data_IF_936440146377
#
_entry.id   IF_936440146377
#
_cell.length_a   1.000
_cell.length_b   1.000
_cell.length_c   1.000
_cell.angle_alpha   90.00
_cell.angle_beta   90.00
_cell.angle_gamma   90.00
#
_symmetry.space_group_name_H-M   'P 1'
#
loop_
_entity.id
_entity.type
_entity.pdbx_description
1 polymer ?
#
# COMPACT_ATOMS: atom_id res chain seq x y z
N UNK A 1 75.02 -84.95 -19.63
CA UNK A 1 75.54 -84.08 -20.40
C UNK A 1 75.68 -82.61 -19.20
N UNK A 2 77.29 -82.02 -19.39
CA UNK A 2 77.20 -81.08 -17.96
C UNK A 2 76.74 -79.44 -18.49
N UNK A 3 76.34 -79.46 -19.80
CA UNK A 3 75.71 -78.23 -19.96
C UNK A 3 73.98 -77.87 -19.61
N UNK A 4 73.03 -78.94 -19.57
CA UNK A 4 71.65 -78.66 -19.16
C UNK A 4 71.61 -78.17 -17.36
N UNK A 5 72.63 -78.97 -16.34
CA UNK A 5 72.71 -78.06 -14.98
C UNK A 5 73.16 -76.99 -14.99
N UNK A 6 74.24 -76.13 -15.95
CA UNK A 6 75.01 -74.81 -15.92
C UNK A 6 73.35 -74.12 -16.43
N UNK A 7 72.74 -74.49 -17.75
CA UNK A 7 71.50 -73.58 -17.50
C UNK A 7 70.49 -73.59 -16.54
N UNK A 8 70.24 -74.58 -15.45
CA UNK A 8 69.39 -74.47 -14.20
C UNK A 8 70.11 -73.90 -13.32
N UNK A 9 71.49 -73.70 -12.94
CA UNK A 9 71.55 -73.12 -11.91
C UNK A 9 71.65 -71.15 -12.37
N UNK A 10 72.17 -70.89 -13.45
CA UNK A 10 72.51 -69.58 -14.00
C UNK A 10 70.49 -68.99 -14.19
N UNK A 11 69.31 -69.66 -14.23
CA UNK A 11 68.08 -69.72 -14.36
C UNK A 11 67.94 -69.46 -12.97
N UNK A 12 68.17 -69.94 -12.78
CA UNK A 12 67.68 -70.20 -10.63
C UNK A 12 67.96 -68.76 -10.25
N UNK A 13 69.74 -68.40 -10.27
CA UNK A 13 69.73 -67.05 -9.32
C UNK A 13 69.03 -65.87 -10.08
N UNK A 14 68.87 -66.00 -11.32
CA UNK A 14 68.10 -65.26 -12.08
C UNK A 14 67.01 -64.59 -11.75
N UNK A 15 66.38 -66.17 -11.41
CA UNK A 15 64.91 -65.68 -11.08
C UNK A 15 64.63 -65.52 -9.61
N UNK A 16 65.80 -65.95 -8.81
CA UNK A 16 65.97 -65.56 -7.16
C UNK A 16 66.09 -64.20 -7.25
N UNK A 17 67.12 -63.41 -7.67
CA UNK A 17 67.27 -62.09 -8.03
C UNK A 17 66.08 -61.27 -8.21
N UNK A 18 65.35 -61.50 -9.27
CA UNK A 18 64.10 -61.20 -10.34
C UNK A 18 63.14 -60.91 -8.85
N UNK A 19 63.05 -62.39 -8.00
CA UNK A 19 61.80 -62.30 -6.89
C UNK A 19 62.51 -61.12 -6.02
N UNK A 20 63.40 -60.94 -5.34
CA UNK A 20 64.34 -60.28 -4.97
C UNK A 20 63.79 -58.75 -4.67
N UNK A 21 64.25 -58.15 -6.15
CA UNK A 21 63.94 -57.17 -6.93
C UNK A 21 62.53 -56.62 -7.01
N UNK A 22 61.74 -57.58 -7.19
CA UNK A 22 60.47 -57.77 -7.36
C UNK A 22 59.63 -57.23 -5.93
N UNK A 23 59.83 -58.23 -5.32
CA UNK A 23 59.34 -58.48 -3.81
C UNK A 23 59.67 -56.84 -3.11
N UNK A 24 60.97 -56.74 -3.32
CA UNK A 24 61.16 -55.38 -2.34
C UNK A 24 60.54 -53.91 -3.47
N UNK A 25 60.35 -53.59 -4.59
CA UNK A 25 59.93 -52.79 -5.27
C UNK A 25 58.46 -53.04 -4.68
N UNK A 26 57.84 -54.08 -4.82
CA UNK A 26 56.39 -54.51 -4.64
C UNK A 26 56.12 -54.00 -3.10
N UNK A 27 56.52 -54.36 -2.17
CA UNK A 27 56.05 -53.86 -0.68
C UNK A 27 56.74 -52.31 -0.31
N UNK A 28 57.86 -51.78 -1.95
CA UNK A 28 58.06 -50.10 -1.27
C UNK A 28 56.54 -49.43 -2.03
N UNK A 29 56.48 -50.12 -2.97
CA UNK A 29 55.41 -49.43 -3.76
C UNK A 29 54.01 -49.28 -2.77
N UNK A 30 53.62 -50.81 -2.69
CA UNK A 30 52.25 -51.27 -1.82
C UNK A 30 52.30 -50.95 -0.18
N UNK A 31 53.54 -50.51 0.50
CA UNK A 31 53.07 -49.97 1.44
C UNK A 31 53.33 -48.48 1.88
N UNK A 32 53.76 -48.43 0.41
CA UNK A 32 54.72 -46.57 0.82
C UNK A 32 54.08 -45.63 0.04
N UNK A 33 53.41 -46.04 -1.47
CA UNK A 33 53.45 -45.35 -2.84
C UNK A 33 51.77 -44.89 -2.93
N UNK A 34 51.44 -46.35 -2.63
CA UNK A 34 49.85 -46.64 -2.92
C UNK A 34 48.88 -45.84 -1.96
N UNK A 35 49.24 -46.21 -0.35
CA UNK A 35 48.48 -45.29 0.80
C UNK A 35 48.94 -44.26 1.03
N UNK A 36 49.88 -43.18 -0.04
CA UNK A 36 49.75 -42.17 0.05
C UNK A 36 48.95 -41.48 -1.08
N UNK A 37 48.89 -41.85 -2.53
CA UNK A 37 48.18 -41.86 -3.30
C UNK A 37 46.67 -42.06 -2.86
N UNK A 38 46.18 -42.83 -2.45
CA UNK A 38 44.94 -43.22 -1.56
C UNK A 38 44.45 -41.95 -0.89
N UNK A 39 45.22 -41.46 0.34
CA UNK A 39 44.93 -40.59 1.04
C UNK A 39 44.71 -39.21 0.50
N UNK A 40 45.40 -39.11 -0.31
CA UNK A 40 45.55 -37.92 -1.74
C UNK A 40 43.60 -37.79 -2.02
N UNK A 41 43.45 -38.89 -2.53
CA UNK A 41 42.35 -38.99 -3.71
C UNK A 41 41.12 -38.62 -2.72
N UNK A 42 40.98 -39.55 -1.11
CA UNK A 42 40.20 -39.34 0.07
C UNK A 42 40.15 -38.08 0.53
N UNK A 43 41.01 -37.39 0.79
CA UNK A 43 41.07 -35.70 0.70
C UNK A 43 40.48 -35.29 -0.19
N UNK A 44 40.30 -35.50 -1.58
CA UNK A 44 40.20 -34.33 -2.37
C UNK A 44 38.60 -34.40 -2.51
N UNK A 45 38.19 -36.23 -2.79
CA UNK A 45 36.56 -36.58 -2.48
C UNK A 45 36.01 -35.87 -1.60
N UNK A 46 36.87 -35.96 -0.08
CA UNK A 46 36.16 -35.07 1.39
C UNK A 46 35.41 -33.93 1.10
N UNK A 47 36.56 -33.17 0.26
CA UNK A 47 36.62 -31.87 0.46
C UNK A 47 35.41 -31.07 -0.34
N UNK A 48 35.48 -32.18 -1.72
CA UNK A 48 34.06 -32.26 -3.04
C UNK A 48 32.99 -32.53 -2.41
N UNK A 49 32.80 -33.34 -1.45
CA UNK A 49 32.01 -33.20 -0.82
C UNK A 49 31.20 -32.62 0.20
N UNK A 50 32.45 -31.92 1.04
CA UNK A 50 32.19 -31.00 1.75
C UNK A 50 31.61 -29.89 1.08
N UNK A 51 32.33 -29.13 0.41
CA UNK A 51 32.08 -27.70 -0.54
C UNK A 51 30.62 -28.27 -1.16
N UNK A 52 30.37 -28.95 -1.79
CA UNK A 52 29.23 -29.36 -2.30
C UNK A 52 27.74 -29.36 -1.30
N UNK A 53 28.08 -30.10 -0.25
CA UNK A 53 27.29 -29.67 0.75
C UNK A 53 26.93 -28.91 1.64
N UNK A 54 28.12 -27.69 1.91
CA UNK A 54 28.00 -26.18 1.88
C UNK A 54 27.34 -25.37 1.00
N UNK A 55 27.53 -25.66 -0.45
CA UNK A 55 26.90 -24.70 -1.42
C UNK A 55 25.55 -25.36 -1.07
N UNK A 56 24.66 -26.62 -1.28
CA UNK A 56 23.38 -27.37 -0.73
C UNK A 56 22.46 -26.48 0.42
N UNK A 57 23.52 -26.54 1.72
CA UNK A 57 22.89 -25.39 2.75
C UNK A 57 22.72 -24.19 2.27
N UNK A 58 23.75 -23.38 1.67
CA UNK A 58 23.74 -22.34 1.97
C UNK A 58 22.60 -21.76 0.38
N UNK A 59 22.35 -22.81 -0.28
CA UNK A 59 21.19 -22.51 -1.50
C UNK A 59 19.69 -23.14 -0.60
N UNK A 60 19.43 -23.74 -0.24
CA UNK A 60 18.78 -24.42 0.74
C UNK A 60 18.11 -23.04 1.40
N UNK A 61 19.55 -22.38 2.87
CA UNK A 61 19.11 -21.13 3.02
C UNK A 61 18.10 -19.99 2.49
N UNK A 62 19.35 -19.69 1.33
CA UNK A 62 18.74 -18.63 0.27
C UNK A 62 17.69 -18.58 0.07
N UNK A 63 17.03 -20.14 -0.61
CA UNK A 63 15.61 -19.93 -1.28
C UNK A 63 14.64 -19.91 0.19
N UNK A 64 15.12 -20.35 1.34
CA UNK A 64 14.05 -20.47 2.92
C UNK A 64 13.60 -18.42 2.52
N UNK A 65 14.85 -18.28 2.95
CA UNK A 65 14.82 -16.50 3.31
C UNK A 65 14.16 -16.09 2.06
N UNK A 66 14.43 -16.14 0.54
CA UNK A 66 13.55 -15.80 -0.15
C UNK A 66 12.24 -15.79 0.34
N UNK A 67 12.08 -17.10 -0.10
CA UNK A 67 10.34 -17.56 0.54
C UNK A 67 9.54 -16.94 1.93
N UNK A 68 10.43 -16.52 2.32
CA UNK A 68 10.15 -15.76 4.02
C UNK A 68 9.94 -14.32 3.54
N UNK A 69 10.83 -13.33 2.80
CA UNK A 69 10.77 -12.13 2.20
C UNK A 69 9.33 -11.99 1.51
N UNK A 70 9.25 -12.56 0.68
CA UNK A 70 8.20 -12.76 -0.24
C UNK A 70 6.70 -12.94 0.01
N UNK A 71 6.73 -14.32 1.59
CA UNK A 71 5.70 -13.97 1.91
C UNK A 71 5.25 -12.83 2.71
N UNK A 72 6.03 -12.15 3.71
CA UNK A 72 6.63 -10.87 4.40
C UNK A 72 5.77 -9.21 3.47
N UNK A 73 6.64 -9.56 2.44
CA UNK A 73 6.46 -8.34 1.65
C UNK A 73 4.95 -8.46 0.52
N UNK A 74 4.42 -9.27 0.66
CA UNK A 74 2.90 -9.85 -0.26
C UNK A 74 1.94 -9.18 1.21
N UNK A 75 2.25 -10.09 2.46
CA UNK A 75 1.62 -9.28 3.52
C UNK A 75 1.28 -8.07 4.04
N UNK A 76 3.09 -7.26 4.12
CA UNK A 76 2.92 -5.81 4.11
C UNK A 76 2.20 -5.25 3.13
N UNK A 77 2.06 -5.28 1.63
CA UNK A 77 1.56 -4.99 0.66
C UNK A 77 -0.13 -4.69 1.01
N UNK A 78 -0.66 -6.33 1.22
CA UNK A 78 -1.85 -6.76 1.58
C UNK A 78 -2.49 -5.56 3.05
N UNK A 79 -1.85 -5.26 3.41
CA UNK A 79 -1.78 -4.66 5.16
C UNK A 79 -1.70 -3.14 4.72
N UNK A 80 -1.14 -2.49 3.77
CA UNK A 80 -1.00 -1.33 3.16
C UNK A 80 -1.89 -1.29 2.20
N UNK A 81 -2.68 -1.90 1.68
CA UNK A 81 -3.66 -1.51 0.27
C UNK A 81 -4.99 -1.07 1.43
N UNK A 82 -4.93 -2.51 2.77
CA UNK A 82 -6.37 -2.54 3.47
C UNK A 82 -6.17 -0.93 4.43
N UNK A 83 -4.93 -0.34 4.60
CA UNK A 83 -4.64 0.47 5.90
C UNK A 83 -5.34 2.02 4.41
N UNK A 84 -4.86 1.57 3.29
CA UNK A 84 -5.85 2.57 2.35
C UNK A 84 -7.25 2.86 2.31
N UNK A 85 -7.36 1.64 1.68
CA UNK A 85 -8.87 1.50 2.07
C UNK A 85 -9.53 1.88 2.72
N UNK A 86 -9.56 1.49 3.92
CA UNK A 86 -9.94 2.00 5.03
C UNK A 86 -9.76 3.90 5.35
N UNK A 87 -8.42 4.33 5.32
CA UNK A 87 -8.50 5.68 5.15
C UNK A 87 -9.64 6.03 4.18
N UNK A 88 -9.81 5.43 2.99
CA UNK A 88 -10.68 6.63 2.30
C UNK A 88 -11.68 6.09 2.41
N UNK A 89 -12.32 5.42 3.14
CA UNK A 89 -13.60 4.80 3.60
C UNK A 89 -14.02 6.04 4.68
N UNK A 90 -12.67 6.01 5.07
CA UNK A 90 -13.64 7.24 6.64
C UNK A 90 -13.20 8.66 6.08
N UNK A 91 -12.23 8.68 5.18
CA UNK A 91 -12.53 10.14 4.69
C UNK A 91 -13.51 10.44 3.98
N UNK A 92 -14.19 9.48 3.22
CA UNK A 92 -15.85 9.42 2.38
C UNK A 92 -16.98 9.80 3.36
N UNK A 93 -16.91 9.17 4.05
CA UNK A 93 -18.02 9.17 5.21
C UNK A 93 -17.67 10.97 6.59
N UNK A 94 -16.19 11.00 6.27
CA UNK A 94 -16.13 12.30 6.90
C UNK A 94 -16.45 13.47 6.33
N UNK A 95 -16.89 13.46 5.26
CA UNK A 95 -16.68 14.00 3.52
C UNK A 95 -18.44 14.03 3.49
N UNK A 96 -19.17 13.06 4.05
CA UNK A 96 -20.73 12.83 3.58
C UNK A 96 -21.20 13.88 5.42
N UNK A 97 -20.31 13.46 6.04
CA UNK A 97 -21.06 14.38 7.54
C UNK A 97 -20.94 15.64 7.28
N UNK A 98 -19.66 15.94 6.80
CA UNK A 98 -19.26 18.04 6.61
C UNK A 98 -20.54 18.46 5.54
N UNK A 99 -20.64 17.82 4.32
CA UNK A 99 -21.68 18.08 3.27
C UNK A 99 -22.91 18.31 4.10
N UNK A 100 -23.35 17.22 4.65
CA UNK A 100 -24.73 17.16 5.12
C UNK A 100 -24.91 18.32 5.99
N UNK A 101 -24.02 19.07 6.97
CA UNK A 101 -23.96 19.80 8.04
C UNK A 101 -23.97 20.95 7.19
N UNK A 102 -22.74 20.88 6.70
CA UNK A 102 -23.29 22.49 5.35
C UNK A 102 -24.48 22.46 4.89
N UNK A 103 -25.20 21.62 4.10
CA UNK A 103 -26.32 21.84 3.53
C UNK A 103 -27.15 22.49 4.32
N UNK A 104 -27.13 21.27 5.83
CA UNK A 104 -28.24 21.87 6.64
C UNK A 104 -28.05 23.73 7.40
N UNK A 105 -27.03 24.02 7.19
CA UNK A 105 -26.49 25.11 8.22
C UNK A 105 -27.12 26.21 6.19
N UNK A 106 -26.72 26.03 5.13
CA UNK A 106 -26.93 26.95 4.36
C UNK A 106 -28.91 26.56 4.37
N UNK A 107 -29.38 26.01 3.95
CA UNK A 107 -30.73 25.79 4.32
C UNK A 107 -31.51 26.51 5.19
N UNK A 108 -31.06 26.75 6.60
CA UNK A 108 -31.24 27.44 7.42
C UNK A 108 -31.08 29.16 7.15
N UNK A 109 -30.37 29.02 6.72
CA UNK A 109 -29.69 30.67 6.31
C UNK A 109 -30.33 30.67 5.24
N UNK A 110 -31.11 29.68 4.42
CA UNK A 110 -31.70 30.39 3.51
C UNK A 110 -33.23 31.01 3.65
N UNK A 111 -34.05 29.69 4.57
CA UNK A 111 -34.90 29.91 5.37
C UNK A 111 -34.93 31.46 6.23
N UNK A 112 -33.62 31.77 6.79
CA UNK A 112 -33.57 33.08 7.74
C UNK A 112 -34.08 34.46 6.65
N UNK A 113 -33.24 34.33 5.75
CA UNK A 113 -33.24 35.42 4.66
C UNK A 113 -34.34 35.73 3.65
N UNK A 114 -35.04 34.59 3.80
CA UNK A 114 -36.17 34.63 2.94
C UNK A 114 -37.49 35.29 3.92
N UNK A 115 -37.50 34.80 5.54
CA UNK A 115 -38.48 35.63 6.76
C UNK A 115 -37.91 37.22 6.39
N UNK A 116 -36.62 36.92 6.39
CA UNK A 116 -36.35 38.75 6.63
C UNK A 116 -36.61 38.99 5.33
N UNK A 117 -36.70 38.95 3.94
CA UNK A 117 -37.14 39.35 2.81
C UNK A 117 -38.41 39.64 2.90
N UNK A 118 -39.59 38.72 3.52
CA UNK A 118 -41.21 38.66 3.75
C UNK A 118 -41.31 39.71 4.80
N UNK A 119 -40.42 39.84 6.01
CA UNK A 119 -40.54 40.93 6.82
C UNK A 119 -40.47 42.22 6.09
N UNK A 120 -39.44 42.33 5.10
CA UNK A 120 -39.02 43.86 4.99
C UNK A 120 -39.98 43.84 3.49
N UNK A 121 -40.47 43.27 2.78
CA UNK A 121 -41.72 43.20 2.00
C UNK A 121 -42.60 43.78 2.32
N UNK A 122 -43.28 42.88 3.97
CA UNK A 122 -44.07 43.79 4.46
C UNK A 122 -44.28 45.33 5.34
N UNK A 123 -43.04 45.76 5.47
CA UNK A 123 -42.97 46.72 6.04
C UNK A 123 -42.96 47.81 5.05
N UNK A 124 -42.43 47.61 3.76
CA UNK A 124 -42.44 48.59 2.58
C UNK A 124 -43.70 48.71 2.34
N UNK A 125 -44.41 47.83 1.94
CA UNK A 125 -45.97 47.46 1.69
C UNK A 125 -46.51 48.73 2.64
N UNK A 126 -46.70 48.50 3.86
CA UNK A 126 -47.38 48.64 4.92
C UNK A 126 -46.40 50.48 4.67
N UNK A 127 -45.29 51.23 4.86
CA UNK A 127 -45.17 52.45 4.88
C UNK A 127 -45.62 52.54 3.25
N UNK A 128 -45.68 52.72 1.95
CA UNK A 128 -46.57 52.60 1.11
C UNK A 128 -47.54 52.77 1.20
N UNK A 129 -48.61 52.52 1.86
CA UNK A 129 -49.93 52.77 2.41
C UNK A 129 -49.86 53.49 3.51
N UNK A 130 -49.20 53.87 3.72
CA UNK A 130 -49.34 54.89 4.85
C UNK A 130 -48.94 56.78 4.44
N UNK A 131 -47.56 56.50 3.25
CA UNK A 131 -47.53 57.62 1.91
C UNK A 131 -48.10 58.06 1.72
N UNK A 132 -48.82 56.91 0.93
CA UNK A 132 -50.01 57.25 0.14
C UNK A 132 -51.02 57.30 0.25
N UNK A 133 -52.00 57.22 1.27
CA UNK A 133 -52.91 57.38 2.19
C UNK A 133 -52.72 59.48 2.80
N UNK A 134 -51.55 59.83 3.15
CA UNK A 134 -50.85 61.19 3.63
C UNK A 134 -51.22 62.08 2.43
N UNK A 135 -50.73 61.65 1.72
CA UNK A 135 -50.58 62.04 0.24
C UNK A 135 -52.33 62.51 -0.46
N UNK A 136 -52.95 60.96 -0.34
CA UNK A 136 -54.20 61.55 -0.90
C UNK A 136 -54.96 62.67 0.02
N UNK A 137 -55.18 61.98 1.43
CA UNK A 137 -55.15 63.00 2.27
C UNK A 137 -54.97 64.71 2.14
N UNK A 138 -53.45 64.91 1.42
CA UNK A 138 -52.96 66.42 1.05
C UNK A 138 -53.30 67.02 0.08
N UNK A 139 -53.75 65.86 -1.41
CA UNK A 139 -54.22 66.39 -2.67
C UNK A 139 -55.65 66.69 -2.54
N UNK A 140 -56.98 66.16 -1.64
CA UNK A 140 -58.00 65.92 -0.91
C UNK A 140 -58.60 67.48 -0.76
N UNK A 141 -57.48 67.61 0.30
CA UNK A 141 -57.09 69.09 1.17
C UNK A 141 -57.24 70.13 0.20
N UNK A 142 -56.43 69.96 -0.58
CA UNK A 142 -55.53 71.09 -2.00
C UNK A 142 -56.78 71.21 -3.03
N UNK A 143 -57.40 70.01 -3.36
CA UNK A 143 -58.44 70.55 -4.70
C UNK A 143 -59.84 70.70 -4.29
N UNK A 144 -60.07 69.48 -3.40
CA UNK A 144 -61.71 69.45 -2.76
C UNK A 144 -62.10 70.57 -1.37
N UNK A 145 -61.63 71.23 -0.69
CA UNK A 145 -61.32 71.58 0.14
C UNK A 145 -61.96 70.90 1.51
N UNK A 146 -61.96 69.54 1.02
CA UNK A 146 -62.13 68.65 2.22
C UNK A 146 -61.09 68.27 3.28
N UNK A 147 -61.53 67.99 4.75
CA UNK A 147 -60.63 67.75 5.43
C UNK A 147 -61.01 66.20 5.57
N UNK A 148 -60.33 64.90 4.91
CA UNK A 148 -60.19 63.86 5.43
C UNK A 148 -59.72 63.23 6.54
N UNK A 149 -60.87 62.41 7.52
CA UNK A 149 -60.12 61.59 8.52
C UNK A 149 -58.83 60.67 8.24
N UNK A 150 -57.68 60.67 8.82
CA UNK A 150 -56.90 60.00 8.57
C UNK A 150 -57.39 58.60 8.60
N UNK A 151 -58.27 58.22 9.53
CA UNK A 151 -58.54 56.26 9.24
C UNK A 151 -59.32 56.34 8.08
N UNK A 152 -60.08 57.44 7.71
CA UNK A 152 -61.08 56.91 6.20
C UNK A 152 -60.24 57.30 4.81
N UNK A 153 -58.91 58.00 4.85
CA UNK A 153 -57.97 57.98 3.56
C UNK A 153 -57.30 56.72 3.83
N UNK A 154 -57.12 56.17 4.67
CA UNK A 154 -56.21 54.61 4.91
C UNK A 154 -57.32 53.68 4.34
N UNK A 155 -58.22 53.81 5.13
CA UNK A 155 -59.68 52.90 4.47
C UNK A 155 -59.51 52.77 3.23
N UNK A 156 -59.91 53.66 2.47
CA UNK A 156 -60.04 53.97 0.89
C UNK A 156 -58.76 53.86 0.08
N UNK A 157 -57.65 54.01 0.30
CA UNK A 157 -56.24 53.89 -0.16
C UNK A 157 -56.39 52.04 0.35
N UNK A 158 -56.55 51.25 1.45
CA UNK A 158 -56.51 50.37 1.18
C UNK A 158 -57.15 49.58 0.93
N UNK A 159 -58.28 49.94 -0.03
CA UNK A 159 -59.44 49.47 -0.69
C UNK A 159 -59.02 49.38 -2.15
N UNK A 160 -58.36 50.66 -2.54
CA UNK A 160 -58.29 50.64 -3.39
C UNK A 160 -56.55 49.95 -4.13
N UNK A 161 -55.79 49.68 -3.41
CA UNK A 161 -54.54 48.93 -3.17
C UNK A 161 -54.77 47.14 -3.01
N UNK A 162 -56.43 46.78 -2.86
CA UNK A 162 -56.50 45.29 -2.62
C UNK A 162 -57.66 44.95 -3.46
N UNK A 163 -57.93 45.93 -4.51
CA UNK A 163 -59.10 46.12 -5.72
C UNK A 163 -58.20 45.58 -6.97
#
# INVERSE_FOLDING_TARGET
MPQISQFAATYSSQVFWMLVFFGFIFFFIGRGMVPRVMATVEARDKQIAGDLAAAEAARTAADAEEAAWRTHANAQRAEAQAVIAKAKADAAKAGEVRLAKAGAAIDARLTEADTRIAKARAKAAGEIETVASEAAGSIAARIAGLTVDSAEAKAAVKEALNG
#
